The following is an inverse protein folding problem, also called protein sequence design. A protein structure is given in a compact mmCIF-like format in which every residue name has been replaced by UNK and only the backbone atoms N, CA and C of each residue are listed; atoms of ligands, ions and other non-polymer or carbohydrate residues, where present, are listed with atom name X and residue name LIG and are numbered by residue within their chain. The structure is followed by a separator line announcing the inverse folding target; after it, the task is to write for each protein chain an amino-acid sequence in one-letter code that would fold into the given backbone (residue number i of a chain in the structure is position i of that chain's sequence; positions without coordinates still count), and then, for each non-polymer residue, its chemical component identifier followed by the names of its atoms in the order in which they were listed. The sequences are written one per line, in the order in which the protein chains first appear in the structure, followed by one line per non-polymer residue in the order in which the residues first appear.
data_IF_412590914450
#
_entry.id   IF_412590914450
#
_cell.length_a   1.000
_cell.length_b   1.000
_cell.length_c   1.000
_cell.angle_alpha   90.00
_cell.angle_beta   90.00
_cell.angle_gamma   90.00
#
_symmetry.space_group_name_H-M   'P 1'
#
loop_
_entity.id
_entity.type
_entity.pdbx_description
1 polymer ?
#
# COMPACT_ATOMS: atom_id res chain seq x y z
N UNK A 1 33.37 -3.60 16.08
CA UNK A 1 33.05 -3.09 14.98
C UNK A 1 32.25 -2.02 14.68
N UNK A 2 32.97 -1.30 14.21
CA UNK A 2 32.47 0.56 14.15
C UNK A 2 31.41 0.68 13.19
N UNK A 3 30.49 1.72 13.07
CA UNK A 3 29.38 1.71 12.23
C UNK A 3 30.01 1.76 10.81
N UNK A 4 30.77 2.35 10.57
CA UNK A 4 31.26 2.41 9.19
C UNK A 4 31.40 1.13 8.67
N UNK A 5 32.36 0.38 9.30
CA UNK A 5 32.43 -1.27 8.73
C UNK A 5 31.66 -2.17 8.91
N UNK A 6 30.86 -1.53 10.00
CA UNK A 6 29.54 -2.55 9.40
C UNK A 6 28.78 -2.03 8.16
N UNK A 7 28.45 -1.05 8.04
CA UNK A 7 27.44 -0.49 6.95
C UNK A 7 28.53 -1.40 5.35
N UNK A 8 29.74 -0.94 5.39
CA UNK A 8 30.42 -1.65 4.67
C UNK A 8 30.53 -3.33 4.29
N UNK A 9 30.18 -4.19 5.35
CA UNK A 9 29.99 -5.76 5.30
C UNK A 9 28.79 -5.87 4.86
N UNK A 10 27.59 -5.57 5.72
CA UNK A 10 26.25 -5.65 5.47
C UNK A 10 25.99 -5.95 3.74
N UNK A 11 26.29 -4.19 3.60
CA UNK A 11 26.31 -4.00 2.19
C UNK A 11 26.64 -5.10 0.91
N UNK A 12 28.01 -5.67 1.25
CA UNK A 12 28.22 -6.85 0.38
C UNK A 12 27.49 -7.92 1.15
N UNK A 13 27.25 -8.32 1.62
CA UNK A 13 26.94 -9.55 2.20
C UNK A 13 25.34 -9.58 2.10
N UNK A 14 24.64 -8.69 1.66
CA UNK A 14 22.69 -8.76 1.15
C UNK A 14 23.10 -8.32 -0.39
N UNK A 15 23.86 -8.05 -0.87
CA UNK A 15 24.32 -7.66 -2.13
C UNK A 15 23.85 -8.68 -3.41
N UNK A 16 23.16 -9.74 -2.70
CA UNK A 16 22.55 -11.21 -4.07
C UNK A 16 21.29 -11.09 -3.41
N UNK A 17 20.63 -10.09 -2.65
CA UNK A 17 19.16 -10.38 -2.14
C UNK A 17 18.90 -9.19 -2.16
N UNK A 18 19.30 -7.99 -2.49
CA UNK A 18 18.66 -6.79 -2.47
C UNK A 18 18.92 -5.74 -4.08
N UNK A 19 18.29 -5.39 -4.33
CA UNK A 19 18.62 -4.07 -5.32
C UNK A 19 18.71 -2.60 -4.67
N UNK A 20 18.80 -2.49 -3.18
CA UNK A 20 19.44 -1.39 -2.62
C UNK A 20 20.77 -1.89 -1.62
N UNK A 21 21.37 -2.47 -1.51
CA UNK A 21 22.05 -3.22 -0.64
C UNK A 21 22.71 -2.10 0.55
N UNK A 22 23.25 -0.90 -0.09
CA UNK A 22 23.61 0.01 1.21
C UNK A 22 22.73 0.51 1.98
N UNK A 23 21.09 0.65 1.19
CA UNK A 23 20.27 1.19 1.63
C UNK A 23 19.58 0.41 2.94
N UNK A 24 19.30 -0.57 2.55
CA UNK A 24 18.74 -1.84 3.62
C UNK A 24 19.60 -2.20 4.19
N UNK A 25 21.43 -1.96 4.05
CA UNK A 25 22.10 -2.14 5.27
C UNK A 25 22.47 -0.92 6.32
N UNK A 26 22.10 0.02 5.93
CA UNK A 26 21.09 1.79 6.77
C UNK A 26 19.97 1.21 7.21
N UNK A 27 19.28 1.20 6.85
CA UNK A 27 18.07 0.78 7.84
C UNK A 27 18.61 -0.36 8.89
N UNK A 28 19.05 -1.35 8.39
CA UNK A 28 18.99 -2.44 9.25
C UNK A 28 19.92 -2.01 10.41
N UNK A 29 20.96 -1.11 10.35
CA UNK A 29 21.71 -0.86 11.73
C UNK A 29 20.97 0.54 12.31
N UNK A 30 20.44 1.19 11.76
CA UNK A 30 19.50 1.92 12.14
C UNK A 30 18.45 1.39 13.36
N UNK A 31 17.49 0.46 12.61
CA UNK A 31 17.12 -0.55 13.73
C UNK A 31 17.67 -1.30 15.03
N UNK A 32 18.88 -1.77 14.37
CA UNK A 32 19.51 -2.57 15.50
C UNK A 32 20.23 -1.60 16.58
N UNK A 33 20.28 -0.15 16.11
CA UNK A 33 21.14 1.15 17.09
C UNK A 33 20.53 1.65 17.65
N UNK A 34 18.76 1.53 17.23
CA UNK A 34 17.83 2.90 17.19
C UNK A 34 18.48 4.26 17.39
N UNK A 35 18.52 4.09 15.99
CA UNK A 35 19.26 6.19 15.62
C UNK A 35 19.11 6.00 14.31
N UNK A 36 18.93 7.46 14.41
CA UNK A 36 18.23 8.14 12.52
C UNK A 36 19.34 7.92 11.78
N UNK A 37 18.93 7.77 10.80
CA UNK A 37 20.13 7.82 9.29
C UNK A 37 21.21 8.95 9.43
N UNK A 38 20.98 10.43 9.94
CA UNK A 38 21.96 10.74 10.19
C UNK A 38 22.83 11.11 10.78
N UNK A 39 22.68 10.12 12.54
CA UNK A 39 23.39 9.64 13.19
C UNK A 39 24.66 8.79 12.50
N UNK A 40 24.15 7.69 11.74
CA UNK A 40 24.82 6.87 10.66
C UNK A 40 26.17 7.70 9.98
N UNK A 41 26.02 8.83 10.09
CA UNK A 41 27.19 9.68 8.77
C UNK A 41 27.42 10.32 9.84
N UNK A 42 27.10 11.07 10.66
CA UNK A 42 27.97 12.09 11.82
C UNK A 42 28.57 10.78 13.54
N UNK A 43 28.24 9.97 13.27
CA UNK A 43 29.06 8.80 14.24
C UNK A 43 29.73 7.47 14.14
N UNK A 44 30.31 7.54 12.60
CA UNK A 44 31.24 6.43 12.20
C UNK A 44 31.47 5.84 12.55
N UNK A 45 32.83 6.13 13.24
CA UNK A 45 33.54 5.33 14.15
C UNK A 45 32.99 4.91 15.52
N UNK A 46 32.07 5.08 15.64
CA UNK A 46 31.23 4.46 16.85
C UNK A 46 31.10 3.01 16.81
N UNK A 47 31.53 2.25 17.84
CA UNK A 47 31.66 0.83 18.12
C UNK A 47 29.99 0.68 18.60
N UNK A 48 29.64 -0.65 17.71
CA UNK A 48 28.53 -1.24 17.93
C UNK A 48 28.88 -2.25 19.00
N UNK A 49 28.29 -2.14 20.15
CA UNK A 49 28.30 -3.31 21.35
C UNK A 49 27.37 -4.18 21.04
N UNK A 50 27.89 -4.98 22.09
CA UNK A 50 27.40 -6.76 22.14
C UNK A 50 25.69 -7.05 21.27
N UNK A 51 24.92 -6.14 22.52
CA UNK A 51 23.34 -6.22 22.09
C UNK A 51 22.96 -5.96 21.10
N UNK A 52 23.67 -4.86 20.83
CA UNK A 52 23.25 -3.84 18.84
C UNK A 52 23.62 -5.48 18.10
N UNK A 53 24.86 -5.67 18.17
CA UNK A 53 25.63 -6.78 17.39
C UNK A 53 24.99 -8.20 17.13
N UNK A 54 24.11 -8.44 18.15
CA UNK A 54 23.32 -9.33 18.31
C UNK A 54 22.10 -9.28 17.58
N UNK A 55 21.74 -8.34 18.07
CA UNK A 55 20.28 -7.51 16.71
C UNK A 55 20.33 -7.49 15.48
N UNK A 56 21.49 -6.57 15.21
CA UNK A 56 21.72 -6.82 13.75
C UNK A 56 22.07 -8.02 12.96
N UNK A 57 22.83 -9.16 13.42
CA UNK A 57 23.18 -10.25 13.29
C UNK A 57 21.33 -10.89 12.79
N UNK A 58 20.55 -10.97 13.79
CA UNK A 58 19.69 -11.34 13.56
C UNK A 58 18.60 -11.13 12.38
N UNK A 59 18.80 -9.36 12.28
CA UNK A 59 18.15 -8.86 11.39
C UNK A 59 18.78 -9.00 10.03
N UNK A 60 19.85 -9.21 9.67
CA UNK A 60 20.62 -10.15 8.73
C UNK A 60 20.02 -11.15 8.17
N UNK A 61 20.38 -12.07 8.98
CA UNK A 61 19.72 -13.26 9.09
C UNK A 61 18.51 -13.27 7.86
N UNK A 62 17.42 -12.77 8.82
CA UNK A 62 16.06 -12.08 8.35
C UNK A 62 15.89 -11.97 6.81
N UNK A 63 17.18 -10.96 6.60
CA UNK A 63 17.06 -10.46 5.11
C UNK A 63 17.53 -11.16 4.06
N UNK A 64 19.02 -12.04 4.81
CA UNK A 64 19.15 -12.86 3.88
C UNK A 64 18.56 -14.08 3.22
N UNK A 65 17.00 -14.27 4.02
CA UNK A 65 16.36 -15.39 3.33
C UNK A 65 15.18 -14.66 2.46
N UNK A 66 15.34 -13.27 2.31
CA UNK A 66 14.57 -12.46 1.45
C UNK A 66 13.60 -11.96 2.14
N UNK A 67 13.39 -11.98 3.24
CA UNK A 67 12.21 -10.96 3.84
C UNK A 67 12.30 -9.79 3.50
N UNK A 68 10.88 -9.04 3.36
CA UNK A 68 11.63 -7.48 3.10
C UNK A 68 11.68 -6.61 3.98
N UNK A 69 12.43 -5.54 3.92
CA UNK A 69 12.92 -4.49 4.54
C UNK A 69 11.52 -4.36 5.93
N UNK A 70 10.31 -3.67 5.10
CA UNK A 70 9.55 -3.00 6.01
C UNK A 70 8.73 -4.22 6.85
N UNK A 71 9.08 -5.59 6.79
CA UNK A 71 8.70 -6.89 7.51
C UNK A 71 9.64 -7.01 8.38
N UNK A 72 11.10 -6.63 8.29
CA UNK A 72 12.06 -6.57 9.29
C UNK A 72 11.83 -5.60 10.42
N UNK A 73 11.68 -4.22 9.97
CA UNK A 73 11.25 -3.31 10.51
C UNK A 73 9.87 -3.14 10.98
N UNK A 74 9.08 -3.70 10.81
CA UNK A 74 7.57 -3.71 10.76
C UNK A 74 7.16 -2.43 10.25
N UNK A 75 7.60 -1.04 9.31
CA UNK A 75 7.84 -0.20 8.95
C UNK A 75 7.59 0.03 7.62
N UNK A 76 6.83 0.58 6.93
CA UNK A 76 7.00 1.37 5.65
C UNK A 76 6.33 2.90 5.67
N UNK A 77 7.36 3.35 5.00
CA UNK A 77 7.00 4.99 4.46
C UNK A 77 5.61 4.99 3.40
N UNK A 78 4.97 5.79 3.12
CA UNK A 78 3.86 5.82 2.26
C UNK A 78 2.99 7.46 2.47
N UNK A 79 3.26 8.15 1.44
CA UNK A 79 2.70 9.87 1.70
C UNK A 79 3.68 10.56 2.74
N UNK A 80 5.02 10.43 2.34
CA UNK A 80 5.97 11.13 3.99
C UNK A 80 5.34 10.90 5.20
N UNK A 81 4.92 9.48 5.25
CA UNK A 81 4.40 9.33 6.44
C UNK A 81 4.46 7.69 6.90
N UNK A 82 5.22 7.36 8.09
CA UNK A 82 5.48 6.45 8.76
C UNK A 82 3.92 5.21 8.97
N UNK A 83 4.16 3.73 8.50
CA UNK A 83 3.13 2.96 8.74
C UNK A 83 3.33 2.11 9.04
N UNK A 84 2.79 1.49 10.18
CA UNK A 84 3.04 -0.31 10.76
C UNK A 84 2.65 -1.15 9.37
N UNK A 85 3.47 -1.86 9.24
CA UNK A 85 3.10 -2.83 8.30
C UNK A 85 3.77 -5.01 9.10
N UNK A 86 3.12 -5.40 8.70
CA UNK A 86 3.21 -6.98 9.13
C UNK A 86 3.06 -7.96 7.96
N UNK A 87 3.10 -9.29 8.09
CA UNK A 87 2.86 -10.28 7.11
C UNK A 87 1.42 -10.33 6.83
N UNK A 88 0.49 -9.71 7.93
CA UNK A 88 -0.91 -9.68 7.61
C UNK A 88 -1.42 -8.64 6.47
N UNK A 89 -0.68 -7.60 5.80
CA UNK A 89 -0.84 -6.66 5.11
C UNK A 89 -0.24 -6.63 3.88
N UNK A 90 -0.48 -5.76 2.93
CA UNK A 90 0.80 -5.66 1.70
C UNK A 90 1.20 -4.85 2.68
N UNK A 91 2.64 -4.40 1.43
CA UNK A 91 3.44 -3.91 2.12
C UNK A 91 3.24 -2.50 0.87
N UNK A 92 2.69 -1.31 1.35
CA UNK A 92 2.26 0.23 0.88
C UNK A 92 3.11 0.04 -0.59
N UNK A 93 2.40 0.65 -1.77
CA UNK A 93 3.55 0.50 -2.95
C UNK A 93 3.10 2.39 -3.46
N UNK A 94 4.52 2.37 -3.75
CA UNK A 94 4.94 4.13 -4.33
C UNK A 94 4.23 4.41 -5.29
N UNK A 95 3.56 3.71 -5.86
CA UNK A 95 3.00 3.42 -7.43
C UNK A 95 1.35 3.78 -6.85
N UNK A 96 0.74 3.16 -5.61
CA UNK A 96 -0.67 3.23 -5.14
C UNK A 96 -0.78 5.17 -4.56
N UNK A 97 0.14 5.73 -4.46
CA UNK A 97 0.09 7.09 -4.49
C UNK A 97 -0.42 8.28 -5.55
N UNK A 98 -0.39 7.54 -6.77
CA UNK A 98 -1.41 8.10 -7.55
C UNK A 98 -2.83 8.33 -7.19
N UNK A 99 -3.59 7.06 -6.40
CA UNK A 99 -4.59 7.17 -5.69
C UNK A 99 -5.17 8.49 -5.24
N UNK A 100 -4.06 9.22 -4.39
CA UNK A 100 -4.11 10.18 -3.36
C UNK A 100 -4.15 10.95 -4.63
N UNK A 101 -3.53 11.60 -5.32
CA UNK A 101 -3.05 12.09 -6.16
C UNK A 101 -4.14 12.88 -6.97
N UNK A 102 -4.78 12.21 -7.50
CA UNK A 102 -5.83 11.74 -8.88
C UNK A 102 -6.97 11.85 -7.84
N UNK A 103 -7.24 11.24 -6.53
CA UNK A 103 -8.50 12.06 -5.88
C UNK A 103 -8.27 13.77 -5.18
N UNK A 104 -7.41 13.99 -4.87
CA UNK A 104 -7.18 15.51 -4.42
C UNK A 104 -7.26 16.10 -5.19
N UNK A 105 -7.01 16.11 -6.91
CA UNK A 105 -7.49 16.92 -8.28
C UNK A 105 -9.05 16.74 -8.48
N UNK A 106 -10.15 15.85 -7.57
CA UNK A 106 -11.03 15.72 -7.49
C UNK A 106 -11.70 16.35 -6.90
N UNK A 107 -11.30 16.58 -5.70
CA UNK A 107 -11.82 17.15 -4.55
C UNK A 107 -11.95 18.59 -4.12
N UNK A 108 -12.79 19.00 -3.57
CA UNK A 108 -12.79 20.23 -2.84
C UNK A 108 -12.41 20.24 -1.10
N UNK A 109 -11.19 20.24 -0.82
CA UNK A 109 -10.95 20.51 0.52
C UNK A 109 -11.92 20.94 1.48
N UNK A 110 -12.74 21.85 1.44
CA UNK A 110 -13.80 22.65 1.84
C UNK A 110 -14.98 21.96 1.92
N UNK A 111 -15.28 20.81 1.39
CA UNK A 111 -16.85 20.06 1.16
C UNK A 111 -16.55 18.75 2.08
N UNK A 112 -17.33 18.28 2.61
CA UNK A 112 -17.54 17.14 2.77
C UNK A 112 -18.14 16.07 1.83
N UNK A 113 -16.56 15.34 2.06
CA UNK A 113 -16.45 14.04 0.76
C UNK A 113 -16.86 12.45 1.29
N UNK A 114 -18.12 12.04 0.45
CA UNK A 114 -17.92 9.93 1.41
C UNK A 114 -16.86 9.51 0.65
N UNK A 115 -15.81 8.83 1.26
CA UNK A 115 -14.75 7.94 0.44
C UNK A 115 -14.90 6.33 0.72
N UNK A 116 -14.94 5.61 -0.24
CA UNK A 116 -15.10 4.39 0.46
C UNK A 116 -13.34 3.97 -0.01
N UNK A 117 -13.04 3.05 0.45
CA UNK A 117 -11.39 2.52 0.68
C UNK A 117 -12.24 0.81 0.40
N UNK A 118 -11.27 -0.35 -0.59
CA UNK A 118 -11.63 -1.34 -1.04
C UNK A 118 -10.54 -2.04 -0.75
N UNK A 119 -10.51 -2.91 0.26
CA UNK A 119 -9.48 -3.45 0.31
C UNK A 119 -7.89 -2.67 1.09
N UNK A 120 -8.28 -2.13 2.39
CA UNK A 120 -7.56 -1.01 2.83
C UNK A 120 -5.76 -1.48 3.50
N UNK A 121 -5.79 -3.22 3.33
CA UNK A 121 -4.76 -3.18 4.41
C UNK A 121 -4.40 -3.02 5.67
N UNK A 122 -3.17 -1.96 5.42
CA UNK A 122 -2.72 -1.30 6.93
C UNK A 122 -3.11 -0.02 6.90
N UNK A 123 -4.37 0.51 5.91
CA UNK A 123 -4.22 1.53 6.08
C UNK A 123 -4.07 3.01 5.60
N UNK A 124 -2.80 2.43 4.59
CA UNK A 124 -1.90 3.78 4.25
C UNK A 124 -2.68 4.45 3.41
N UNK A 125 -3.17 4.14 2.54
CA UNK A 125 -4.44 4.81 1.81
C UNK A 125 -5.17 5.58 2.45
N UNK A 126 -6.21 4.77 2.90
CA UNK A 126 -7.55 5.66 3.86
C UNK A 126 -6.98 6.77 4.81
N UNK A 127 -5.63 6.28 5.55
CA UNK A 127 -5.43 7.27 6.35
C UNK A 127 -4.47 8.84 5.86
N UNK A 128 -3.96 8.34 5.15
CA UNK A 128 -3.73 9.69 4.15
C UNK A 128 -4.26 10.53 3.67
N UNK A 129 -5.34 10.19 3.06
CA UNK A 129 -6.84 10.73 2.85
C UNK A 129 -7.74 11.42 3.70
N UNK A 130 -7.76 10.65 4.50
CA UNK A 130 -8.24 11.95 5.45
C UNK A 130 -7.59 12.69 6.31
N UNK A 131 -6.08 12.73 6.19
CA UNK A 131 -5.24 13.34 6.71
C UNK A 131 -4.94 14.95 5.25
N UNK A 132 -5.10 14.58 4.22
CA UNK A 132 -5.33 16.01 2.93
C UNK A 132 -6.35 16.23 3.12
N UNK A 133 -7.73 15.87 3.50
CA UNK A 133 -8.63 15.54 3.80
C UNK A 133 -9.59 15.43 5.20
N UNK A 134 -9.20 16.42 6.01
CA UNK A 134 -9.93 16.58 6.75
C UNK A 134 -11.38 16.74 7.08
N UNK A 135 -12.19 17.35 6.29
CA UNK A 135 -14.19 17.01 6.00
C UNK A 135 -14.24 15.43 5.42
N UNK A 136 -13.14 14.96 5.05
CA UNK A 136 -13.82 13.65 4.63
C UNK A 136 -14.12 12.79 5.24
N UNK A 137 -15.46 11.90 4.70
CA UNK A 137 -16.09 10.86 5.61
C UNK A 137 -15.37 9.25 4.89
N UNK A 138 -14.34 8.70 5.41
CA UNK A 138 -14.07 7.62 4.52
C UNK A 138 -14.27 6.16 5.48
N UNK A 139 -14.44 5.64 4.12
CA UNK A 139 -15.18 3.69 5.02
C UNK A 139 -13.90 3.54 4.34
N UNK A 140 -13.03 2.47 5.50
CA UNK A 140 -11.86 1.38 4.64
C UNK A 140 -12.01 0.39 5.00
N UNK A 141 -12.43 -0.85 3.97
CA UNK A 141 -12.92 -2.08 3.96
C UNK A 141 -11.71 -2.50 3.91
N UNK A 142 -11.61 -4.12 5.22
CA UNK A 142 -10.97 -4.98 4.37
C UNK A 142 -11.48 -6.70 4.82
N UNK A 143 -11.26 -7.67 4.00
CA UNK A 143 -11.55 -8.99 4.42
C UNK A 143 -10.63 -9.44 5.69
N UNK A 144 -9.55 -9.27 5.66
CA UNK A 144 -8.96 -9.26 7.04
C UNK A 144 -8.76 -8.78 8.30
N UNK A 145 -9.32 -9.53 9.31
CA UNK A 145 -9.29 -8.83 10.68
C UNK A 145 -7.66 -8.28 11.46
N UNK A 146 -7.05 -9.33 10.82
CA UNK A 146 -5.67 -9.00 11.01
C UNK A 146 -4.90 -7.61 10.45
N UNK A 147 -5.58 -7.39 9.22
CA UNK A 147 -4.91 -6.37 8.51
C UNK A 147 -5.77 -4.66 9.30
N UNK A 148 -6.57 -5.11 9.72
CA UNK A 148 -7.52 -3.89 10.29
C UNK A 148 -7.06 -3.95 11.40
N UNK A 149 -7.07 -5.02 12.30
CA UNK A 149 -5.78 -4.55 13.42
C UNK A 149 -4.53 -3.59 13.34
N UNK A 150 -3.70 -3.88 12.06
CA UNK A 150 -2.77 -3.04 11.78
C UNK A 150 -3.25 -1.40 11.25
N UNK A 151 -4.43 -1.50 10.52
CA UNK A 151 -4.75 -0.54 9.99
C UNK A 151 -5.19 1.12 11.56
N UNK A 152 -6.27 -0.12 12.37
CA UNK A 152 -6.60 0.64 13.39
C UNK A 152 -5.52 1.52 13.94
N UNK A 153 -4.16 0.77 14.78
CA UNK A 153 -2.96 0.84 15.34
C UNK A 153 -2.32 2.34 14.44
N UNK A 154 -2.41 1.87 13.16
CA UNK A 154 -2.04 3.09 12.19
C UNK A 154 -2.74 4.30 12.30
N UNK A 155 -4.60 4.57 12.82
CA UNK A 155 -5.14 5.48 12.41
C UNK A 155 -4.95 5.85 14.12
N UNK A 156 -4.73 4.92 15.05
CA UNK A 156 -4.23 5.71 16.21
C UNK A 156 -2.79 5.71 16.63
N UNK A 157 -1.74 5.80 15.61
CA UNK A 157 -0.55 6.30 15.71
C UNK A 157 -0.75 7.94 14.92
N UNK A 158 -1.60 8.04 13.81
CA UNK A 158 -1.47 9.11 13.11
C UNK A 158 -3.07 10.19 14.00
N UNK A 159 -3.70 10.04 15.14
CA UNK A 159 -4.45 10.46 15.31
C UNK A 159 -5.60 10.92 14.53
N UNK A 160 -6.17 9.75 13.77
CA UNK A 160 -7.21 10.15 12.60
C UNK A 160 -8.47 9.67 13.33
N UNK A 161 -9.68 9.87 12.86
CA UNK A 161 -10.89 9.96 13.76
C UNK A 161 -12.00 10.22 12.72
N UNK A 162 -11.59 10.49 11.32
CA UNK A 162 -12.40 10.67 10.26
C UNK A 162 -12.33 9.01 9.19
N UNK A 163 -11.94 8.22 9.90
CA UNK A 163 -11.85 6.62 8.91
C UNK A 163 -12.44 5.90 9.83
N UNK A 164 -13.43 4.69 9.22
CA UNK A 164 -14.42 4.10 9.84
C UNK A 164 -13.42 3.10 9.09
N UNK A 165 -13.33 1.98 9.71
CA UNK A 165 -12.99 0.40 9.43
C UNK A 165 -13.54 -0.62 9.88
N UNK A 166 -14.04 -1.22 9.01
CA UNK A 166 -15.03 -2.25 9.13
C UNK A 166 -14.66 -3.59 7.95
N UNK A 167 -14.95 -4.55 8.32
CA UNK A 167 -14.57 -6.13 7.98
C UNK A 167 -15.85 -6.48 7.13
N UNK A 168 -15.13 -6.62 6.07
CA UNK A 168 -16.14 -6.52 4.95
C UNK A 168 -15.71 -7.10 3.69
N UNK A 169 -16.44 -8.54 3.13
CA UNK A 169 -16.02 -9.02 1.58
C UNK A 169 -16.19 -7.70 0.77
N UNK A 170 -15.58 -7.04 0.03
CA UNK A 170 -15.69 -6.07 -0.77
C UNK A 170 -17.35 -5.45 -0.20
N UNK A 171 -18.25 -5.17 -0.71
CA UNK A 171 -19.37 -4.57 -0.45
C UNK A 171 -20.53 -4.78 0.25
N UNK A 172 -20.05 -6.02 0.73
CA UNK A 172 -21.39 -7.05 1.83
C UNK A 172 -21.50 -6.38 3.08
N UNK A 173 -21.19 -5.42 3.69
CA UNK A 173 -21.37 -5.31 4.77
C UNK A 173 -21.79 -3.56 4.80
N UNK A 174 -22.04 -3.02 3.76
CA UNK A 174 -21.97 -1.24 3.43
C UNK A 174 -23.68 -1.17 3.37
N UNK A 175 -24.32 -2.27 3.11
CA UNK A 175 -26.19 -1.71 3.11
C UNK A 175 -26.38 -0.55 1.82
N UNK A 176 -27.27 -0.06 2.03
CA UNK A 176 -27.49 0.80 0.96
C UNK A 176 -26.40 2.08 0.79
N UNK A 177 -25.66 2.42 1.61
CA UNK A 177 -24.69 3.65 1.39
C UNK A 177 -24.18 4.03 0.13
N UNK A 178 -23.95 5.39 0.02
CA UNK A 178 -23.76 5.88 -1.53
C UNK A 178 -22.25 6.69 -1.10
N UNK A 179 -21.38 6.46 -1.75
CA UNK A 179 -20.40 7.28 -1.68
C UNK A 179 -19.65 8.48 -2.83
N UNK A 180 -18.98 9.36 -2.57
CA UNK A 180 -18.70 9.85 -3.72
C UNK A 180 -17.28 9.83 -4.87
N UNK A 181 -16.56 8.97 -3.80
CA UNK A 181 -15.10 8.47 -4.50
C UNK A 181 -15.71 6.99 -3.94
N UNK A 182 -14.88 6.02 -4.81
CA UNK A 182 -14.47 4.22 -4.62
C UNK A 182 -13.32 4.67 -5.00
N UNK A 183 -12.21 3.80 -3.83
CA UNK A 183 -10.76 3.59 -4.25
C UNK A 183 -10.48 2.17 -4.30
N UNK A 184 -9.90 1.48 -5.02
CA UNK A 184 -9.00 0.59 -4.65
C UNK A 184 -7.45 0.20 -5.47
N UNK A 185 -6.58 -0.37 -4.37
CA UNK A 185 -5.63 -1.24 -4.94
C UNK A 185 -6.03 -2.40 -4.84
N UNK A 186 -6.83 -3.49 -5.49
CA UNK A 186 -6.95 -5.10 -5.79
C UNK A 186 -6.16 -5.59 -5.80
N UNK A 187 -6.19 -7.17 -5.67
CA UNK A 187 -5.12 -8.00 -5.52
C UNK A 187 -5.45 -7.65 -7.67
N UNK A 188 -4.52 -7.86 -8.14
CA UNK A 188 -4.38 -7.89 -9.63
C UNK A 188 -3.55 -8.81 -10.70
N UNK A 189 -2.83 -9.62 -9.66
CA UNK A 189 -1.47 -10.62 -10.03
C UNK A 189 -2.70 -12.06 -10.43
N UNK A 190 -2.04 -13.10 -11.56
CA UNK A 190 -2.15 -13.92 -12.18
C UNK A 190 -2.22 -14.98 -11.17
N UNK A 191 -2.68 -15.60 -11.30
CA UNK A 191 -2.54 -17.20 -10.04
C UNK A 191 -1.39 -17.60 -11.33
N UNK A 192 -0.52 -18.08 -10.63
CA UNK A 192 0.77 -18.75 -11.13
C UNK A 192 1.74 -17.65 -11.91
N UNK A 193 1.76 -16.40 -11.57
CA UNK A 193 2.58 -15.53 -11.78
C UNK A 193 3.85 -15.57 -11.71
N UNK A 194 5.11 -15.76 -12.39
CA UNK A 194 6.88 -16.03 -11.60
C UNK A 194 6.75 -14.45 -10.66
N UNK A 195 6.45 -13.47 -10.58
CA UNK A 195 6.61 -12.78 -9.43
C UNK A 195 6.06 -12.85 -8.38
N UNK A 196 4.96 -13.67 -8.03
CA UNK A 196 4.76 -14.80 -6.85
C UNK A 196 5.76 -15.15 -5.89
N UNK A 197 6.98 -15.52 -6.50
CA UNK A 197 7.95 -16.39 -5.97
C UNK A 197 8.77 -15.38 -4.82
N UNK A 198 9.27 -13.64 -5.44
CA UNK A 198 9.84 -13.15 -4.75
C UNK A 198 8.66 -12.24 -4.37
N UNK A 199 7.33 -12.61 -3.77
CA UNK A 199 6.52 -11.85 -2.93
C UNK A 199 5.95 -12.69 -1.91
N UNK A 200 7.00 -14.25 -1.74
CA UNK A 200 6.36 -15.26 -0.96
C UNK A 200 5.73 -14.55 0.43
N UNK A 201 6.42 -13.91 1.05
CA UNK A 201 6.23 -13.47 2.27
C UNK A 201 4.82 -12.58 2.51
N UNK A 202 4.59 -12.18 1.19
CA UNK A 202 3.16 -10.99 1.41
C UNK A 202 1.97 -11.94 1.06
N UNK A 203 0.98 -11.35 1.57
CA UNK A 203 -0.32 -12.39 2.23
C UNK A 203 -0.99 -12.44 0.68
N UNK A 204 -0.83 -13.93 0.68
CA UNK A 204 -1.20 -13.71 -1.64
C UNK A 204 -2.93 -13.62 -1.42
N UNK A 205 -3.36 -13.29 -0.98
CA UNK A 205 -5.31 -12.80 -0.97
C UNK A 205 -4.55 -11.75 -1.27
N UNK A 206 -4.25 -10.79 -0.91
CA UNK A 206 -3.62 -9.45 -1.15
C UNK A 206 -2.81 -9.01 -3.12
N UNK A 207 -2.59 -9.93 -3.42
CA UNK A 207 -2.09 -10.19 -4.60
C UNK A 207 -2.91 -11.30 -5.95
N UNK A 208 -2.96 -12.09 -5.86
CA UNK A 208 -3.78 -12.76 -6.86
C UNK A 208 -4.92 -13.01 -6.70
N UNK A 209 -5.57 -12.31 -8.11
CA UNK A 209 -6.57 -12.34 -8.58
C UNK A 209 -7.21 -12.71 -9.81
N UNK A 210 -7.22 -14.26 -9.40
CA UNK A 210 -7.94 -15.27 -10.41
C UNK A 210 -7.03 -15.95 -11.71
N UNK A 211 -7.34 -16.56 -12.96
CA UNK A 211 -6.39 -16.99 -13.46
C UNK A 211 -5.82 -15.58 -14.45
N UNK A 212 -7.13 -14.78 -14.57
CA UNK A 212 -6.12 -13.71 -15.57
C UNK A 212 -5.51 -12.32 -14.77
N UNK A 213 -6.22 -12.26 -13.29
CA UNK A 213 -5.53 -11.28 -12.48
C UNK A 213 -6.91 -10.06 -12.48
N UNK A 214 -7.85 -10.40 -13.24
CA UNK A 214 -8.71 -9.32 -12.74
C UNK A 214 -10.26 -9.32 -12.06
N UNK A 215 -10.39 -10.60 -11.69
CA UNK A 215 -11.61 -11.15 -10.84
C UNK A 215 -12.49 -10.32 -9.74
N UNK A 216 -11.51 -9.64 -8.97
CA UNK A 216 -11.31 -8.64 -8.00
C UNK A 216 -11.99 -7.03 -8.78
N UNK A 217 -11.18 -7.21 -9.82
CA UNK A 217 -11.69 -5.69 -10.65
C UNK A 217 -12.97 -5.91 -11.09
N UNK A 218 -13.10 -7.28 -11.68
CA UNK A 218 -14.42 -7.24 -12.51
C UNK A 218 -15.35 -6.98 -11.12
N UNK A 219 -15.39 -8.04 -10.04
CA UNK A 219 -16.06 -7.77 -9.24
C UNK A 219 -16.22 -6.19 -8.44
N UNK A 220 -15.19 -5.63 -7.87
CA UNK A 220 -15.57 -4.18 -7.87
C UNK A 220 -16.20 -3.40 -8.94
N UNK A 221 -16.19 -3.40 -10.30
CA UNK A 221 -16.65 -2.27 -11.14
C UNK A 221 -18.22 -2.70 -11.13
N UNK A 222 -18.42 -3.60 -11.45
CA UNK A 222 -19.69 -4.63 -11.67
C UNK A 222 -20.59 -3.90 -10.27
N UNK A 223 -20.21 -4.11 -9.39
CA UNK A 223 -21.12 -3.98 -8.41
C UNK A 223 -20.80 -2.10 -7.57
N UNK A 224 -19.50 -1.72 -7.94
CA UNK A 224 -19.77 -0.17 -7.81
C UNK A 224 -21.13 0.67 -7.38
N UNK A 225 -21.85 0.54 -8.76
CA UNK A 225 -23.17 1.28 -8.72
C UNK A 225 -24.27 1.33 -8.19
N UNK A 226 -23.85 0.20 -7.48
CA UNK A 226 -24.87 0.19 -6.30
C UNK A 226 -24.32 1.11 -5.05
N UNK A 227 -23.34 1.33 -4.72
CA UNK A 227 -22.48 2.32 -3.68
C UNK A 227 -21.67 3.44 -4.00
N UNK A 228 -21.94 3.57 -5.66
CA UNK A 228 -21.69 4.87 -5.67
C UNK A 228 -22.94 6.12 -6.02
N UNK A 229 -22.63 7.33 -5.99
CA UNK A 229 -23.65 8.49 -6.61
C UNK A 229 -23.74 8.86 -7.76
N UNK A 230 -24.61 8.88 -8.24
CA UNK A 230 -24.48 9.65 -9.36
C UNK A 230 -23.14 10.89 -9.48
N UNK A 231 -22.68 10.92 -10.87
CA UNK A 231 -21.61 11.80 -11.27
C UNK A 231 -20.16 11.36 -10.04
N UNK A 232 -20.58 10.31 -9.26
CA UNK A 232 -19.16 9.44 -8.31
C UNK A 232 -17.90 9.17 -8.98
N UNK A 233 -17.02 9.55 -8.69
CA UNK A 233 -15.90 8.45 -9.58
C UNK A 233 -15.78 7.39 -8.74
N UNK A 234 -15.14 6.13 -9.44
CA UNK A 234 -14.52 4.87 -9.56
C UNK A 234 -13.00 4.77 -9.51
N UNK A 235 -11.88 4.79 -8.81
CA UNK A 235 -10.43 5.28 -8.82
C UNK A 235 -10.07 3.35 -8.40
N UNK A 236 -9.48 2.58 -9.78
CA UNK A 236 -8.78 1.69 -9.36
C UNK A 236 -7.19 1.53 -9.72
N UNK A 237 -6.70 0.97 -8.63
CA UNK A 237 -5.10 0.54 -9.54
C UNK A 237 -4.97 -0.96 -10.11
N UNK A 238 -4.12 -1.34 -10.73
CA UNK A 238 -3.77 -2.20 -11.61
C UNK A 238 -2.28 -2.63 -12.28
N UNK A 239 -2.21 -3.59 -12.68
CA UNK A 239 -0.94 -3.90 -13.30
C UNK A 239 -1.02 -3.11 -14.63
N UNK A 240 0.55 -2.83 -14.99
CA UNK A 240 0.81 -2.07 -16.43
C UNK A 240 0.22 -2.79 -17.46
N UNK A 241 -0.18 -4.43 -18.04
CA UNK A 241 -0.40 -4.83 -18.86
C UNK A 241 -1.77 -5.34 -18.77
N UNK A 242 -2.79 -4.56 -17.84
CA UNK A 242 -4.12 -4.61 -17.88
C UNK A 242 -4.97 -3.31 -18.57
N UNK A 243 -4.27 -2.53 -19.01
CA UNK A 243 -5.23 -1.47 -19.35
C UNK A 243 -6.35 -1.50 -20.62
N UNK A 244 -5.73 -2.17 -21.32
CA UNK A 244 -6.64 -2.97 -22.55
C UNK A 244 -8.35 -3.03 -22.10
N UNK A 245 -8.54 -4.46 -20.68
CA UNK A 245 -9.23 -5.32 -20.48
C UNK A 245 -9.96 -4.73 -19.23
N UNK A 246 -8.89 -3.86 -18.44
CA UNK A 246 -10.32 -2.59 -17.51
C UNK A 246 -10.82 -2.13 -18.11
N UNK A 247 -10.47 -1.18 -19.42
CA UNK A 247 -11.41 -0.08 -20.44
C UNK A 247 -12.62 -1.32 -20.60
N UNK A 248 -12.47 -2.48 -21.35
CA UNK A 248 -13.51 -3.44 -21.67
C UNK A 248 -14.64 -3.58 -20.06
N UNK A 249 -13.82 -3.53 -19.58
CA UNK A 249 -14.84 -3.77 -18.34
C UNK A 249 -15.92 -2.65 -17.76
N UNK A 250 -14.86 -1.65 -17.79
CA UNK A 250 -15.80 -0.33 -17.53
C UNK A 250 -17.27 -0.15 -18.61
N UNK A 251 -16.66 -0.40 -20.16
CA UNK A 251 -17.43 0.09 -21.11
C UNK A 251 -18.89 -0.83 -21.00
N UNK A 252 -18.21 -2.55 -20.60
CA UNK A 252 -19.60 -3.25 -20.59
C UNK A 252 -20.00 -2.76 -19.46
N UNK A 253 -19.88 -2.64 -18.36
CA UNK A 253 -20.57 -1.54 -17.40
C UNK A 253 -21.32 -0.34 -17.26
N UNK A 254 -21.18 0.43 -18.54
CA UNK A 254 -21.41 1.37 -18.56
C UNK A 254 -20.96 2.96 -17.94
N UNK A 255 -20.05 2.29 -17.23
CA UNK A 255 -19.16 3.72 -16.96
C UNK A 255 -18.96 5.21 -18.10
N UNK A 256 -18.15 6.01 -17.43
CA UNK A 256 -18.51 7.44 -18.69
C UNK A 256 -16.91 7.87 -18.16
N UNK A 257 -17.04 8.72 -19.38
CA UNK A 257 -14.78 9.34 -19.21
C UNK A 257 -14.02 8.46 -18.19
N UNK A 258 -13.94 7.32 -18.61
CA UNK A 258 -12.67 6.27 -18.72
C UNK A 258 -11.32 6.75 -19.13
N UNK A 259 -10.77 6.82 -18.40
CA UNK A 259 -8.98 7.42 -17.63
C UNK A 259 -8.20 6.81 -17.71
N UNK A 260 -7.03 6.85 -17.91
CA UNK A 260 -6.19 5.79 -17.30
C UNK A 260 -4.77 6.45 -17.18
N UNK A 261 -4.57 6.56 -15.88
CA UNK A 261 -3.21 7.41 -15.38
C UNK A 261 -1.76 6.63 -15.48
N UNK A 262 -0.47 7.18 -16.02
CA UNK A 262 0.71 6.28 -16.07
C UNK A 262 1.28 6.67 -14.86
N UNK A 263 2.15 5.59 -14.10
CA UNK A 263 2.81 6.17 -12.87
C UNK A 263 4.63 6.89 -13.62
N UNK A 264 5.34 7.38 -12.73
CA UNK A 264 6.52 8.43 -12.99
C UNK A 264 7.49 7.67 -14.38
N UNK A 265 7.07 6.06 -14.34
CA UNK A 265 7.99 5.49 -15.06
C UNK A 265 7.07 5.15 -16.62
N UNK A 266 6.32 5.74 -16.92
CA UNK A 266 5.00 5.72 -18.26
C UNK A 266 4.48 4.50 -18.14
N UNK A 267 4.21 3.87 -16.94
CA UNK A 267 3.50 2.50 -16.84
C UNK A 267 1.69 2.82 -16.75
N UNK A 268 0.69 2.16 -17.29
CA UNK A 268 -0.88 2.37 -16.83
C UNK A 268 -0.58 1.97 -15.40
N UNK A 269 -1.19 2.48 -14.95
CA UNK A 269 -1.00 2.02 -13.73
C UNK A 269 -2.51 2.04 -12.47
N UNK A 270 -3.32 3.44 -12.90
CA UNK A 270 -4.78 3.79 -12.16
C UNK A 270 -5.68 3.81 -13.47
N UNK A 271 -6.57 3.94 -13.42
CA UNK A 271 -7.61 3.52 -14.37
C UNK A 271 -9.02 4.14 -13.03
N UNK A 272 -9.69 5.41 -13.64
CA UNK A 272 -10.71 6.00 -12.91
C UNK A 272 -11.65 5.98 -13.94
N UNK A 273 -13.34 6.06 -13.35
CA UNK A 273 -14.41 6.37 -14.05
C UNK A 273 -15.56 6.80 -13.87
N UNK A 274 -16.16 8.04 -14.25
CA UNK A 274 -17.45 8.50 -13.38
C UNK A 274 -18.73 7.67 -13.54
N UNK A 275 -19.32 7.62 -13.15
CA UNK A 275 -21.06 7.01 -13.16
C UNK A 275 -21.52 7.88 -13.40
N UNK A 276 -22.60 7.60 -14.33
CA UNK A 276 -23.54 8.49 -14.84
C UNK A 276 -24.59 7.62 -15.10
N UNK A 277 -25.85 8.03 -14.54
CA UNK A 277 -26.95 7.10 -14.89
C UNK A 277 -28.36 8.09 -15.71
#
# INVERSE_FOLDING_TARGET
MDIDKAIKKLTEDIRKVSCSPRLDSEILIMEALNVSRSYLYTHKDKSINLKQKKLLDALLKRRMQNEPIAYITGKKEFWSREFYVSRDTLIPRPESELLIEELLKLTNKQETTKILELGTGCGALSISIALELNNSLVTALDISRKALKIALKNAKKHQIENVNFLESDWYKELNKKKFDFILSNPPYVKKNDPSLDALNFEPLKALVSGIDGLDSIRHIIANAKYHIKNGGTLLIEHGKDQKKDIFDIFNTNSWKNITCIEDLRGFPRLTMAKYAT
#
